data_IF_780684639599
#
_entry.id   IF_780684639599
#
_cell.length_a   1.000
_cell.length_b   1.000
_cell.length_c   1.000
_cell.angle_alpha   90.00
_cell.angle_beta   90.00
_cell.angle_gamma   90.00
#
_symmetry.space_group_name_H-M   'P 1'
#
loop_
_entity.id
_entity.type
_entity.pdbx_description
1 polymer ?
#
# COMPACT_ATOMS: atom_id res chain seq x y z
N UNK A 1 -10.24 9.82 -2.34
CA UNK A 1 -9.42 8.76 -2.53
C UNK A 1 -9.12 8.77 -4.43
N UNK A 2 -8.25 8.81 -4.53
CA UNK A 2 -7.01 9.16 -6.04
C UNK A 2 -6.50 7.63 -6.30
N UNK A 3 -6.59 6.96 -6.93
CA UNK A 3 -5.57 5.39 -7.21
C UNK A 3 -5.29 5.66 -8.14
N UNK A 4 -3.99 5.28 -8.72
CA UNK A 4 -3.12 5.35 -9.64
C UNK A 4 -2.40 4.30 -9.66
N UNK A 5 -2.60 3.37 -10.95
CA UNK A 5 -1.64 2.34 -11.43
C UNK A 5 -0.85 2.52 -12.00
N UNK A 6 0.56 1.98 -11.98
CA UNK A 6 1.45 2.35 -12.74
C UNK A 6 2.13 1.02 -13.35
N UNK A 7 1.43 -0.33 -13.25
CA UNK A 7 2.06 -1.35 -14.13
C UNK A 7 1.82 -2.56 -13.04
N UNK A 8 2.12 -3.56 -13.69
CA UNK A 8 2.12 -4.97 -12.64
C UNK A 8 1.28 -5.02 -11.37
N UNK A 9 2.10 -4.98 -10.02
CA UNK A 9 1.77 -4.67 -9.00
C UNK A 9 1.28 -3.31 -8.06
N UNK A 10 1.89 -2.17 -9.01
CA UNK A 10 2.21 -1.08 -8.11
C UNK A 10 1.29 -0.60 -8.41
N UNK A 11 0.35 -0.03 -6.83
CA UNK A 11 -0.81 1.21 -6.99
C UNK A 11 -0.11 2.42 -6.22
N UNK A 12 -0.88 3.38 -6.18
CA UNK A 12 -0.15 4.67 -5.35
C UNK A 12 -1.51 4.97 -5.15
N UNK A 13 -2.43 4.92 -3.74
CA UNK A 13 -3.05 5.83 -3.61
C UNK A 13 -2.83 7.02 -2.75
N UNK A 14 -3.60 7.98 -3.03
CA UNK A 14 -3.56 9.29 -2.85
C UNK A 14 -4.29 9.77 -2.11
N UNK A 15 -4.68 10.27 -0.74
CA UNK A 15 -5.86 10.39 -0.02
C UNK A 15 -5.48 11.75 0.66
N UNK A 16 -7.14 12.31 0.60
CA UNK A 16 -6.83 13.70 1.30
C UNK A 16 -6.43 13.79 2.81
N UNK A 17 -6.15 14.29 3.68
CA UNK A 17 -6.20 14.76 5.14
C UNK A 17 -7.94 14.65 5.71
N UNK A 18 -8.01 13.70 6.71
CA UNK A 18 -9.58 13.88 7.10
C UNK A 18 -10.21 15.04 7.62
N UNK A 19 -11.54 15.03 6.72
CA UNK A 19 -11.77 16.96 7.24
C UNK A 19 -12.98 16.10 8.40
N UNK A 20 -12.27 17.05 9.29
CA UNK A 20 -12.93 17.46 10.29
C UNK A 20 -14.63 17.92 10.09
N UNK A 21 -15.23 17.31 9.80
CA UNK A 21 -16.80 17.52 9.34
C UNK A 21 -17.39 18.45 10.51
N UNK A 22 -17.49 19.59 9.68
CA UNK A 22 -18.37 20.53 9.74
C UNK A 22 -18.36 21.97 8.34
N UNK A 23 -17.44 21.80 7.78
CA UNK A 23 -17.36 22.84 6.63
C UNK A 23 -17.14 22.24 5.04
N UNK A 24 -18.46 22.13 4.32
CA UNK A 24 -19.30 22.64 3.05
C UNK A 24 -17.95 23.95 2.30
N UNK A 25 -17.64 23.80 1.48
CA UNK A 25 -16.64 24.58 0.84
C UNK A 25 -16.23 24.39 -0.48
N UNK A 26 -16.31 24.45 -1.31
CA UNK A 26 -15.64 24.77 -2.43
C UNK A 26 -14.46 24.08 -3.48
N UNK A 27 -14.99 23.21 -4.31
CA UNK A 27 -13.91 22.62 -5.55
C UNK A 27 -12.84 23.40 -6.00
N UNK A 28 -12.25 23.94 -4.97
CA UNK A 28 -10.78 25.29 -5.84
C UNK A 28 -9.68 24.71 -4.85
N UNK A 29 -8.54 24.32 -5.67
CA UNK A 29 -6.95 24.65 -4.90
C UNK A 29 -6.65 23.75 -3.43
N UNK A 30 -6.92 22.26 -3.40
CA UNK A 30 -6.15 21.41 -2.52
C UNK A 30 -4.92 21.74 -2.61
N UNK A 31 -4.13 22.95 -1.94
CA UNK A 31 -2.42 22.41 -1.73
C UNK A 31 -2.34 20.92 -0.81
N UNK A 32 -1.13 20.71 -1.79
CA UNK A 32 -0.26 19.03 -1.77
C UNK A 32 0.02 19.31 -0.09
N UNK A 33 -0.41 20.07 0.16
CA UNK A 33 -0.05 19.85 1.78
C UNK A 33 -0.89 19.17 2.73
N UNK A 34 -0.72 17.96 2.99
CA UNK A 34 -1.54 17.05 4.14
C UNK A 34 -2.17 15.96 3.54
N UNK A 35 -2.30 15.87 2.10
CA UNK A 35 -2.02 14.52 1.36
C UNK A 35 -1.59 13.25 2.35
N UNK A 36 -1.78 12.13 2.03
CA UNK A 36 -1.29 10.64 2.77
C UNK A 36 -1.04 10.01 1.36
N UNK A 37 0.18 9.63 1.03
CA UNK A 37 0.44 8.99 -0.33
C UNK A 37 0.68 7.39 0.11
N UNK A 38 -0.04 6.60 -0.56
CA UNK A 38 0.29 4.63 -0.16
C UNK A 38 0.42 4.16 -1.00
N UNK A 39 1.59 3.45 -1.25
CA UNK A 39 2.53 2.77 -2.11
C UNK A 39 2.03 1.41 -1.82
N UNK A 40 1.55 0.63 -2.54
CA UNK A 40 1.42 -1.09 -2.70
C UNK A 40 2.01 -1.30 -3.59
N UNK A 41 2.70 -3.06 -3.17
CA UNK A 41 3.38 -3.88 -3.63
C UNK A 41 4.51 -2.93 -4.69
N UNK A 42 5.60 -1.94 -4.73
CA UNK A 42 6.69 -1.72 -5.12
C UNK A 42 7.51 -2.83 -5.87
N UNK A 43 7.09 -2.57 -7.37
CA UNK A 43 8.03 -3.84 -8.60
C UNK A 43 9.34 -3.00 -8.49
N UNK A 44 10.37 -4.16 -8.80
CA UNK A 44 11.94 -3.56 -9.47
C UNK A 44 12.19 -3.31 -11.04
N UNK A 45 13.05 -3.09 -11.01
CA UNK A 45 13.07 -2.16 -12.86
C UNK A 45 13.58 -3.75 -13.72
N UNK A 46 14.25 -4.64 -12.76
CA UNK A 46 14.12 -6.67 -13.10
C UNK A 46 13.46 -6.92 -13.94
N UNK A 47 12.01 -6.81 -14.00
CA UNK A 47 10.85 -7.25 -14.83
C UNK A 47 10.48 -6.40 -15.79
N UNK A 48 11.41 -5.62 -16.64
CA UNK A 48 11.74 -4.70 -17.47
C UNK A 48 10.80 -3.45 -18.00
N UNK A 49 10.02 -3.28 -16.61
CA UNK A 49 9.21 -2.56 -16.56
C UNK A 49 9.96 -1.00 -16.49
N UNK A 50 9.61 0.30 -16.40
CA UNK A 50 10.35 1.48 -16.04
C UNK A 50 9.58 1.91 -14.52
N UNK A 51 10.12 1.48 -13.30
CA UNK A 51 10.05 2.18 -12.07
C UNK A 51 9.55 4.05 -11.68
N UNK A 52 8.62 4.12 -11.55
CA UNK A 52 8.36 5.61 -11.36
C UNK A 52 9.13 5.82 -10.28
N UNK A 53 8.94 7.54 -10.14
CA UNK A 53 9.76 8.26 -9.02
C UNK A 53 8.50 7.80 -7.99
N UNK A 54 8.76 7.16 -7.07
CA UNK A 54 7.83 7.17 -5.90
C UNK A 54 8.06 7.95 -4.68
N UNK A 55 6.66 8.51 -3.74
CA UNK A 55 7.08 9.17 -2.67
C UNK A 55 5.91 8.39 -1.83
N UNK A 56 6.28 7.91 -0.66
CA UNK A 56 5.14 7.51 0.45
C UNK A 56 4.99 7.49 1.69
N UNK A 57 3.90 7.54 2.36
CA UNK A 57 3.85 7.83 3.66
C UNK A 57 3.44 6.62 4.54
N UNK A 58 2.86 5.79 3.87
CA UNK A 58 2.95 4.04 4.27
C UNK A 58 3.17 3.19 2.65
N UNK A 59 3.63 2.12 3.65
CA UNK A 59 4.23 1.40 1.80
C UNK A 59 3.85 -0.03 2.27
N UNK A 60 2.84 -0.61 1.46
CA UNK A 60 2.28 -1.77 1.50
C UNK A 60 3.05 -2.94 0.79
N UNK A 61 3.33 -4.05 1.36
CA UNK A 61 4.11 -5.26 0.24
C UNK A 61 2.83 -6.53 0.81
N UNK A 62 2.38 -7.25 -0.18
CA UNK A 62 1.51 -8.16 0.43
C UNK A 62 2.52 -9.78 0.57
N UNK A 63 3.70 -9.66 -0.01
CA UNK A 63 4.33 -10.75 -0.19
C UNK A 63 5.87 -10.48 -0.72
N UNK A 64 6.75 -11.22 -0.38
CA UNK A 64 8.19 -11.15 -0.61
C UNK A 64 8.82 -11.41 -1.68
N UNK A 65 7.97 -11.02 -2.74
CA UNK A 65 8.13 -11.88 -4.25
C UNK A 65 9.10 -10.71 -4.56
N UNK A 66 10.01 -10.49 -5.89
CA UNK A 66 11.19 -9.25 -6.02
C UNK A 66 10.13 -8.63 -7.40
N UNK A 67 8.96 -8.76 -7.52
CA UNK A 67 8.39 -8.38 -8.32
C UNK A 67 7.39 -7.32 -7.81
N UNK A 68 7.29 -7.46 -6.36
CA UNK A 68 6.48 -6.90 -5.35
C UNK A 68 6.80 -6.21 -3.64
N UNK A 69 7.83 -6.25 -3.86
CA UNK A 69 8.85 -5.98 -2.28
C UNK A 69 9.79 -4.79 -2.60
N UNK A 70 10.00 -4.17 -3.92
CA UNK A 70 10.85 -3.15 -4.59
C UNK A 70 11.00 -1.78 -3.83
N UNK A 71 10.70 -1.71 -1.85
CA UNK A 71 10.59 -0.60 -1.00
C UNK A 71 11.85 0.23 -1.18
N UNK A 72 12.41 -0.47 -1.89
CA UNK A 72 14.23 0.51 -1.91
C UNK A 72 13.75 1.43 -3.18
N UNK A 73 12.44 1.71 -4.13
CA UNK A 73 12.40 2.31 -4.77
C UNK A 73 11.68 3.96 -4.33
N UNK A 74 11.44 3.55 -3.36
CA UNK A 74 10.57 4.57 -2.83
C UNK A 74 11.22 6.03 -2.22
N UNK A 75 11.38 6.74 -2.48
CA UNK A 75 11.80 7.55 -1.65
C UNK A 75 11.92 8.27 0.21
N UNK A 76 13.16 7.88 0.52
CA UNK A 76 12.85 8.34 2.06
C UNK A 76 12.96 6.70 2.88
N UNK A 77 12.88 6.19 1.80
CA UNK A 77 12.62 4.56 2.73
C UNK A 77 14.35 3.96 3.25
N UNK A 78 14.38 2.85 4.15
CA UNK A 78 15.53 3.14 4.97
C UNK A 78 16.80 3.09 3.97
N UNK A 79 16.56 2.20 3.10
CA UNK A 79 17.86 2.48 2.40
C UNK A 79 18.21 3.30 1.50
N UNK A 80 17.55 4.19 1.61
CA UNK A 80 17.73 5.81 0.92
C UNK A 80 17.85 6.84 1.57
N UNK A 81 17.93 6.70 3.11
CA UNK A 81 18.30 7.54 4.36
C UNK A 81 19.49 8.03 3.89
N UNK A 82 20.12 8.95 3.10
CA UNK A 82 20.99 9.86 3.32
C UNK A 82 20.53 10.93 4.25
N UNK A 83 21.13 11.43 5.08
CA UNK A 83 20.97 12.63 5.53
C UNK A 83 20.05 13.97 4.72
N UNK A 84 20.33 13.83 3.41
CA UNK A 84 20.37 14.96 2.63
C UNK A 84 18.48 15.40 2.36
N UNK A 85 17.84 14.50 2.85
CA UNK A 85 16.19 14.76 2.66
C UNK A 85 15.21 15.74 3.16
N UNK A 86 15.65 15.10 5.10
CA UNK A 86 15.11 16.01 5.57
C UNK A 86 13.38 15.78 5.86
N UNK A 87 12.89 14.16 5.27
CA UNK A 87 11.74 13.75 4.79
C UNK A 87 11.64 12.49 6.15
N UNK A 88 10.58 12.37 7.13
CA UNK A 88 10.55 11.20 7.61
C UNK A 88 10.21 9.63 6.82
N UNK A 89 11.05 8.54 6.64
CA UNK A 89 10.66 7.18 6.38
C UNK A 89 9.22 7.38 6.04
N UNK A 90 8.78 6.60 5.06
CA UNK A 90 7.31 5.77 4.62
C UNK A 90 7.24 4.58 6.17
N UNK A 91 6.26 4.52 6.58
CA UNK A 91 5.86 3.19 7.55
C UNK A 91 5.77 2.08 6.77
N UNK A 92 6.36 1.26 6.72
CA UNK A 92 6.14 -0.21 5.99
C UNK A 92 5.20 -1.66 7.13
N UNK A 93 4.70 -1.58 6.10
CA UNK A 93 3.96 -3.03 6.37
C UNK A 93 3.69 -3.78 5.33
N UNK A 94 4.14 -5.03 6.11
CA UNK A 94 4.36 -6.11 4.84
C UNK A 94 4.18 -7.47 6.00
N UNK A 95 2.97 -7.79 6.47
CA UNK A 95 2.23 -9.13 6.82
C UNK A 95 0.64 -8.65 7.88
N UNK A 96 0.45 -9.58 8.47
CA UNK A 96 -1.32 -9.69 8.66
C UNK A 96 -1.09 -8.51 10.12
N UNK A 97 -2.15 -7.73 10.37
CA UNK A 97 -2.37 -6.83 11.37
C UNK A 97 -3.23 -6.01 11.09
N UNK A 98 -3.37 -4.98 12.32
CA UNK A 98 -4.47 -4.07 12.05
C UNK A 98 -3.75 -2.43 12.40
N UNK A 99 -3.76 -1.63 11.24
CA UNK A 99 -2.63 -0.46 11.57
C UNK A 99 -3.81 0.83 11.37
N UNK A 100 -3.25 1.56 12.01
CA UNK A 100 -3.67 3.03 12.35
C UNK A 100 -2.77 4.56 11.63
N UNK A 101 -2.45 4.65 10.79
CA UNK A 101 -1.79 5.47 10.67
C UNK A 101 -2.52 6.86 9.87
N UNK A 102 -2.32 7.82 10.63
CA UNK A 102 -2.51 9.22 10.21
C UNK A 102 -3.84 9.28 9.59
N UNK A 103 -4.82 8.83 10.23
CA UNK A 103 -6.16 8.28 10.00
C UNK A 103 -6.62 7.45 8.61
N UNK A 104 -5.40 6.73 7.89
CA UNK A 104 -5.75 5.53 7.41
C UNK A 104 -6.12 4.61 8.35
N UNK A 105 -7.13 3.60 7.87
CA UNK A 105 -7.37 2.42 9.04
C UNK A 105 -6.88 1.58 7.57
N UNK A 106 -5.85 0.29 8.02
CA UNK A 106 -5.48 -0.78 7.28
C UNK A 106 -5.57 -2.00 8.20
N UNK A 107 -6.17 -3.24 7.17
CA UNK A 107 -6.12 -4.33 8.10
C UNK A 107 -5.44 -5.37 6.97
N UNK A 108 -4.37 -5.88 7.48
CA UNK A 108 -3.60 -6.86 6.46
C UNK A 108 -4.18 -8.41 7.32
N UNK A 109 -4.55 -9.00 6.21
CA UNK A 109 -5.28 -10.38 6.46
C UNK A 109 -4.56 -11.60 5.79
N UNK A 110 -3.96 -12.80 7.06
CA UNK A 110 -3.39 -13.80 6.03
C UNK A 110 -4.16 -14.43 5.40
N UNK A 111 -3.08 -14.67 4.05
CA UNK A 111 -3.72 -15.24 2.70
C UNK A 111 -2.27 -16.23 2.38
N UNK A 112 -2.87 -17.16 1.34
CA UNK A 112 -1.59 -17.78 0.70
C UNK A 112 -1.97 -17.57 -1.21
N UNK A 113 -0.65 -17.23 -1.29
CA UNK A 113 -0.35 -17.25 -3.03
C UNK A 113 -0.29 -18.81 -3.78
N UNK A 114 -0.80 -20.06 -3.15
CA UNK A 114 -1.87 -20.84 -3.42
C UNK A 114 -2.43 -21.93 -2.54
N UNK A 115 -2.89 -22.93 -3.41
CA UNK A 115 -4.23 -23.24 -2.67
C UNK A 115 -3.11 -24.63 -1.94
N UNK A 116 -2.26 -24.76 -1.28
CA UNK A 116 -1.86 -25.48 -0.41
C UNK A 116 -1.20 -25.03 0.50
N UNK A 117 -1.93 -23.68 1.30
CA UNK A 117 -1.24 -23.21 2.22
C UNK A 117 0.43 -22.60 1.71
N UNK A 118 0.39 -22.07 1.03
CA UNK A 118 2.05 -21.36 0.99
C UNK A 118 3.27 -22.39 0.70
N UNK A 119 2.52 -23.63 0.33
CA UNK A 119 3.76 -25.17 0.53
C UNK A 119 4.50 -24.28 -1.28
N UNK A 120 3.67 -24.16 -1.99
CA UNK A 120 4.32 -23.90 -3.48
C UNK A 120 4.80 -22.41 -3.92
N UNK A 121 3.83 -21.26 -3.47
CA UNK A 121 4.52 -20.10 -3.64
C UNK A 121 4.42 -19.11 -2.40
N UNK A 122 4.41 -19.89 -0.85
CA UNK A 122 4.58 -18.84 -0.03
C UNK A 122 3.31 -18.15 -0.04
N UNK A 123 3.22 -17.13 1.30
CA UNK A 123 2.38 -16.36 2.25
C UNK A 123 2.27 -14.98 0.98
N UNK A 124 0.47 -14.70 1.47
CA UNK A 124 0.54 -13.63 0.87
C UNK A 124 -0.40 -12.76 2.29
N UNK A 125 -0.66 -11.79 1.88
CA UNK A 125 -1.53 -10.66 2.57
C UNK A 125 -2.46 -10.02 1.96
N UNK A 126 -3.53 -10.27 2.29
CA UNK A 126 -4.67 -9.41 1.64
C UNK A 126 -4.69 -8.01 2.16
N UNK A 127 -4.92 -6.40 1.78
CA UNK A 127 -4.76 -5.80 2.69
C UNK A 127 -6.38 -4.83 2.17
N UNK A 128 -7.39 -4.75 3.36
CA UNK A 128 -8.23 -3.31 3.09
C UNK A 128 -7.69 -2.31 3.89
N UNK A 129 -8.03 -1.23 3.12
CA UNK A 129 -7.29 0.20 3.17
C UNK A 129 -8.98 1.32 3.31
N UNK A 130 -9.03 1.94 4.20
CA UNK A 130 -9.99 2.41 4.24
C UNK A 130 -9.79 3.75 5.05
N UNK A 131 -10.44 4.94 4.18
CA UNK A 131 -9.97 6.51 3.92
C UNK A 131 -10.90 6.75 3.32
N UNK A 132 -11.36 8.43 3.50
CA UNK A 132 -12.41 9.11 2.89
C UNK A 132 -13.31 8.40 2.58
N UNK A 133 -14.28 7.65 3.61
CA UNK A 133 -15.33 7.04 3.37
C UNK A 133 -15.01 5.96 2.69
N UNK A 134 -14.31 5.60 1.73
CA UNK A 134 -13.94 4.67 0.81
C UNK A 134 -13.27 3.20 1.45
N UNK A 135 -13.55 1.95 1.28
CA UNK A 135 -12.91 0.81 1.63
C UNK A 135 -12.37 0.28 0.79
N UNK A 136 -10.82 0.06 0.42
CA UNK A 136 -10.26 -0.69 -1.06
C UNK A 136 -9.94 -2.06 -0.29
N UNK A 137 -10.09 -3.17 -1.21
CA UNK A 137 -9.12 -4.37 -1.09
C UNK A 137 -8.47 -4.72 -1.74
N UNK A 138 -6.97 -4.95 -1.70
CA UNK A 138 -6.14 -5.48 -2.44
C UNK A 138 -5.86 -6.71 -2.11
N UNK A 139 -5.82 -7.90 -2.70
CA UNK A 139 -5.34 -9.10 -2.54
C UNK A 139 -4.23 -9.81 -2.89
N UNK A 140 -3.02 -9.01 -3.09
CA UNK A 140 -2.25 -9.28 -3.48
C UNK A 140 -2.05 -10.74 -4.59
N UNK A 141 -1.54 -11.29 -4.28
CA UNK A 141 -1.31 -12.74 -5.58
C UNK A 141 -2.11 -13.41 -4.72
N UNK A 142 -3.68 -13.78 -4.78
CA UNK A 142 -4.55 -14.50 -4.23
C UNK A 142 -4.17 -15.73 -5.00
N UNK A 143 -3.52 -16.86 -4.06
CA UNK A 143 -3.90 -18.43 -5.31
C UNK A 143 -4.65 -18.83 -4.52
N UNK A 144 -5.63 -18.82 -3.55
CA UNK A 144 -6.54 -19.84 -2.87
C UNK A 144 -8.13 -19.67 -3.99
N UNK A 145 -8.66 -21.02 -3.95
CA UNK A 145 -9.13 -21.18 -4.48
C UNK A 145 -11.04 -20.09 -4.23
N UNK A 146 -10.68 -20.29 -2.60
CA UNK A 146 -11.92 -19.63 -1.90
C UNK A 146 -11.29 -19.07 -0.73
N UNK A 147 -12.04 -17.74 -0.46
CA UNK A 147 -12.20 -16.94 1.35
C UNK A 147 -12.06 -18.03 2.47
N UNK A 148 -11.14 -18.34 3.44
CA UNK A 148 -11.36 -18.98 4.78
C UNK A 148 -12.81 -17.93 5.29
N UNK A 149 -13.16 -18.86 6.24
CA UNK A 149 -14.17 -18.11 6.60
C UNK A 149 -13.55 -17.02 7.87
N UNK A 150 -12.42 -17.11 8.23
CA UNK A 150 -12.08 -15.75 8.95
C UNK A 150 -11.48 -14.78 7.99
N UNK A 151 -11.12 -14.33 6.32
CA UNK A 151 -10.92 -13.69 5.74
C UNK A 151 -11.81 -12.76 5.29
N UNK A 152 -13.24 -13.90 5.24
CA UNK A 152 -14.57 -12.80 5.20
C UNK A 152 -15.01 -11.90 6.21
N UNK A 153 -14.44 -12.27 7.59
CA UNK A 153 -15.25 -11.61 8.59
C UNK A 153 -14.32 -9.97 8.56
#
# INVERSE_FOLDING_TARGET
MNIIWHGQSLFELITAPAKNSFTRRSFASQNLAGQIKIVIDPFSEEIGLKVPKLEADIVLVSHSHHDHNNVKAVSGSPSQISEKLGRASPFLISGPGEYEIKNVFIQGIASFHDDKKGEARGENTIYTIEAEDLKLCHLGDLGQKELSAEQLE
#
